data_IF_030738675480
#
_entry.id   IF_030738675480
#
_cell.length_a   1.000
_cell.length_b   1.000
_cell.length_c   1.000
_cell.angle_alpha   90.00
_cell.angle_beta   90.00
_cell.angle_gamma   90.00
#
_symmetry.space_group_name_H-M   'P 1'
#
loop_
_entity.id
_entity.type
_entity.pdbx_description
1 polymer ?
#
# COMPACT_ATOMS: atom_id res chain seq x y z
N UNK A 1 -0.28 -7.92 9.37
CA UNK A 1 -0.49 -6.44 8.30
C UNK A 1 -1.92 -5.87 8.05
N UNK A 2 -2.78 -7.22 7.77
CA UNK A 2 -4.42 -6.99 7.62
C UNK A 2 -4.67 -5.83 8.34
N UNK A 3 -5.14 -6.28 9.74
CA UNK A 3 -5.25 -5.16 11.07
C UNK A 3 -4.86 -3.66 10.51
N UNK A 4 -3.14 -3.75 10.31
CA UNK A 4 -3.14 -2.27 10.36
C UNK A 4 -3.47 -2.27 9.41
N UNK A 5 -3.81 -2.34 8.18
CA UNK A 5 -4.27 -2.06 6.63
C UNK A 5 -6.04 -0.92 7.61
N UNK A 6 -6.86 -2.35 7.71
CA UNK A 6 -7.96 -1.82 8.36
C UNK A 6 -7.82 -0.60 9.22
N UNK A 7 -6.81 -0.57 9.85
CA UNK A 7 -6.60 0.67 11.34
C UNK A 7 -6.75 1.92 10.22
N UNK A 8 -5.64 2.04 9.38
CA UNK A 8 -4.92 3.07 8.61
C UNK A 8 -6.38 3.50 8.03
N UNK A 9 -6.94 2.59 6.87
CA UNK A 9 -8.20 3.16 6.50
C UNK A 9 -9.21 3.51 7.15
N UNK A 10 -9.63 2.61 8.42
CA UNK A 10 -10.88 3.09 9.29
C UNK A 10 -11.14 4.32 10.12
N UNK A 11 -9.86 4.95 10.13
CA UNK A 11 -9.04 5.76 11.37
C UNK A 11 -8.37 6.73 11.08
N UNK A 12 -8.42 7.83 11.72
CA UNK A 12 -7.22 8.91 11.42
C UNK A 12 -5.46 8.09 12.19
N UNK A 13 -5.28 7.20 12.45
CA UNK A 13 -4.35 6.68 12.98
C UNK A 13 -3.22 6.29 11.92
N UNK A 14 -1.97 7.30 12.49
CA UNK A 14 -1.08 6.85 11.12
C UNK A 14 -0.32 5.49 11.39
N UNK A 15 0.46 4.72 10.70
CA UNK A 15 1.90 3.47 10.78
C UNK A 15 2.15 4.08 11.68
N UNK A 16 2.75 5.40 12.20
CA UNK A 16 3.66 5.52 13.45
C UNK A 16 3.17 5.68 14.73
N UNK A 17 1.95 6.14 14.26
CA UNK A 17 0.79 6.15 15.96
C UNK A 17 0.80 4.41 16.28
N UNK A 18 0.66 3.19 15.74
CA UNK A 18 0.41 1.86 15.40
C UNK A 18 1.84 1.99 15.87
N UNK A 19 2.82 1.93 15.61
CA UNK A 19 4.39 1.52 15.44
C UNK A 19 4.72 2.17 17.10
N UNK A 20 4.27 3.17 17.57
CA UNK A 20 4.23 3.29 19.17
C UNK A 20 3.44 2.96 19.89
N UNK A 21 2.17 2.49 19.90
CA UNK A 21 1.29 2.04 20.52
C UNK A 21 1.85 0.63 20.78
N UNK A 22 2.35 -0.16 19.58
CA UNK A 22 3.04 -1.62 19.60
C UNK A 22 3.83 -1.38 20.69
N UNK A 23 5.08 -0.09 20.51
CA UNK A 23 6.37 -0.25 21.46
C UNK A 23 5.98 -0.53 23.27
N UNK A 24 5.09 1.01 23.21
CA UNK A 24 4.35 1.01 24.16
C UNK A 24 4.03 -0.34 25.03
N UNK A 25 3.02 -1.06 23.92
CA UNK A 25 2.23 -2.28 24.44
C UNK A 25 3.40 -3.36 24.87
N UNK A 26 4.26 -3.41 24.56
CA UNK A 26 5.76 -4.52 24.59
C UNK A 26 6.13 -4.12 25.68
N UNK A 27 6.74 -2.65 26.00
CA UNK A 27 7.30 -1.88 26.98
C UNK A 27 6.60 -0.88 27.26
N UNK A 28 5.83 -1.02 28.79
CA UNK A 28 5.18 0.49 29.50
C UNK A 28 6.20 1.03 29.80
N UNK A 29 7.20 -0.10 30.15
CA UNK A 29 8.38 0.77 31.41
C UNK A 29 9.07 1.97 30.73
N UNK A 30 9.65 1.69 29.46
CA UNK A 30 11.24 2.00 28.76
C UNK A 30 12.43 1.74 29.46
N UNK A 31 11.93 0.85 30.21
CA UNK A 31 13.39 0.24 30.41
C UNK A 31 14.41 -0.69 29.88
N UNK A 32 13.68 -0.89 28.47
CA UNK A 32 14.42 -2.22 27.64
C UNK A 32 14.67 -0.96 26.20
N UNK A 33 15.93 -0.90 25.94
CA UNK A 33 16.36 -0.64 24.51
C UNK A 33 15.91 -0.96 23.72
N UNK A 34 14.50 -0.82 23.19
CA UNK A 34 14.14 -1.60 21.98
C UNK A 34 14.97 -0.78 20.20
N UNK A 35 15.00 -1.64 19.46
CA UNK A 35 15.67 -1.37 18.16
C UNK A 35 14.19 -0.81 17.68
N UNK A 36 14.67 0.56 17.13
CA UNK A 36 13.60 1.36 16.15
C UNK A 36 13.62 0.50 15.17
N UNK A 37 12.20 -0.31 14.75
CA UNK A 37 12.32 -1.04 13.37
C UNK A 37 11.08 -0.58 12.45
N UNK A 38 10.62 1.05 12.90
CA UNK A 38 9.91 1.53 11.51
C UNK A 38 9.74 1.50 10.40
N UNK A 39 10.59 1.57 9.87
CA UNK A 39 11.22 1.41 8.64
C UNK A 39 10.65 0.31 7.93
N UNK A 40 10.92 -0.76 8.80
CA UNK A 40 10.99 -2.52 8.19
C UNK A 40 9.44 -2.33 8.54
N UNK A 41 8.73 -2.13 9.16
CA UNK A 41 7.26 -1.89 9.07
C UNK A 41 6.84 -1.50 7.66
N UNK A 42 7.04 -0.36 7.48
CA UNK A 42 6.74 0.74 6.12
C UNK A 42 7.09 -0.17 5.18
N UNK A 43 8.21 -0.94 5.08
CA UNK A 43 8.84 -1.63 3.99
C UNK A 43 7.42 -3.29 3.86
N UNK A 44 7.53 -3.90 5.00
CA UNK A 44 6.22 -4.67 5.00
C UNK A 44 4.99 -5.05 4.84
N UNK A 45 4.71 -3.37 4.92
CA UNK A 45 3.38 -3.29 4.44
C UNK A 45 3.13 -2.97 3.01
N UNK A 46 3.99 -2.23 2.84
CA UNK A 46 3.92 -1.68 0.82
C UNK A 46 4.45 -3.56 0.11
N UNK A 47 5.29 -4.11 0.74
CA UNK A 47 5.39 -5.59 0.07
C UNK A 47 3.89 -5.96 0.01
N UNK A 48 3.30 -6.17 1.38
CA UNK A 48 1.72 -7.04 1.76
C UNK A 48 0.65 -6.15 0.92
N UNK A 49 0.58 -4.43 0.58
CA UNK A 49 -0.11 -4.20 -0.74
C UNK A 49 0.11 -4.45 -1.70
N UNK A 50 1.21 -4.40 -2.37
CA UNK A 50 1.56 -5.41 -3.37
C UNK A 50 1.20 -6.25 -3.90
N UNK A 51 1.57 -7.81 -3.18
CA UNK A 51 0.63 -8.78 -3.23
C UNK A 51 -0.82 -8.62 -3.47
N UNK A 52 -1.47 -7.80 -2.35
CA UNK A 52 -2.76 -7.34 -2.40
C UNK A 52 -3.27 -7.28 -3.61
N UNK A 53 -2.45 -6.30 -3.94
CA UNK A 53 -2.70 -5.46 -5.54
C UNK A 53 -2.90 -6.68 -6.92
N UNK A 54 -1.62 -7.72 -6.96
CA UNK A 54 -1.54 -8.71 -7.88
C UNK A 54 -2.58 -9.75 -8.16
N UNK A 55 -3.30 -10.00 -6.12
CA UNK A 55 -4.36 -10.89 -6.08
C UNK A 55 -5.37 -10.36 -6.73
N UNK A 56 -5.89 -8.80 -6.94
CA UNK A 56 -6.89 -8.50 -7.21
C UNK A 56 -7.31 -8.00 -8.86
N UNK A 57 -5.99 -7.90 -9.04
CA UNK A 57 -5.69 -7.73 -10.56
C UNK A 57 -5.89 -9.30 -11.82
N UNK A 58 -5.54 -10.63 -10.64
CA UNK A 58 -5.40 -11.44 -11.39
C UNK A 58 -4.21 -12.17 -11.65
N UNK A 59 -3.50 -11.44 -11.55
CA UNK A 59 -1.98 -11.86 -11.99
C UNK A 59 -1.49 -12.98 -11.92
N UNK A 60 -1.87 -14.24 -10.65
CA UNK A 60 -1.71 -15.50 -10.34
C UNK A 60 -2.42 -16.13 -11.94
N UNK A 61 -3.13 -15.66 -12.33
CA UNK A 61 -3.63 -16.56 -13.46
C UNK A 61 -3.29 -16.04 -15.04
N UNK A 62 -2.24 -14.67 -14.55
CA UNK A 62 -1.74 -14.76 -16.28
C UNK A 62 -0.29 -15.61 -16.68
N UNK A 63 -0.84 -15.75 -17.78
CA UNK A 63 0.72 -17.31 -18.49
C UNK A 63 2.18 -16.92 -18.53
N UNK A 64 2.43 -15.10 -17.91
CA UNK A 64 3.35 -14.27 -17.73
C UNK A 64 3.42 -14.41 -16.52
N UNK A 65 2.72 -14.47 -15.50
CA UNK A 65 2.72 -14.48 -13.77
C UNK A 65 3.07 -13.11 -13.28
N UNK A 66 3.08 -13.17 -12.34
CA UNK A 66 3.24 -11.54 -11.67
C UNK A 66 4.88 -11.27 -12.00
N UNK A 67 5.96 -11.55 -13.11
CA UNK A 67 7.03 -11.33 -13.64
C UNK A 67 6.35 -10.77 -15.03
N UNK A 68 5.54 -10.43 -15.54
CA UNK A 68 5.15 -9.72 -16.58
C UNK A 68 4.38 -9.14 -16.29
N UNK A 69 4.37 -8.59 -15.25
CA UNK A 69 3.20 -7.59 -14.42
C UNK A 69 4.09 -5.91 -15.49
N UNK A 70 3.75 -5.31 -15.61
CA UNK A 70 4.25 -3.88 -16.34
C UNK A 70 4.10 -2.68 -15.60
N UNK A 71 4.37 -1.44 -15.18
CA UNK A 71 4.66 -0.54 -14.97
C UNK A 71 3.38 -0.04 -14.93
N UNK A 72 2.43 1.00 -14.00
CA UNK A 72 0.79 0.91 -14.17
C UNK A 72 -0.07 -0.07 -14.47
N UNK A 73 0.60 -1.24 -14.34
CA UNK A 73 -0.91 -2.41 -14.70
C UNK A 73 -2.09 -2.89 -13.24
N UNK A 74 -1.00 -2.54 -12.01
CA UNK A 74 -2.11 -2.73 -11.01
C UNK A 74 -2.82 -1.68 -10.46
N UNK A 75 -2.46 -1.00 -11.44
CA UNK A 75 -3.47 0.73 -10.73
C UNK A 75 -4.49 0.75 -11.61
N UNK A 76 -5.59 1.62 -11.34
CA UNK A 76 -6.48 2.25 -11.86
C UNK A 76 -6.03 3.62 -12.91
N UNK A 77 -6.26 3.91 -14.08
CA UNK A 77 -5.95 5.20 -14.50
C UNK A 77 -6.80 6.18 -13.75
N UNK A 78 -6.16 7.30 -13.68
CA UNK A 78 -6.58 8.59 -12.77
C UNK A 78 -7.61 8.85 -13.54
N UNK A 79 -9.38 9.38 -12.85
CA UNK A 79 -10.32 9.69 -14.34
C UNK A 79 -10.30 11.60 -14.19
N UNK A 80 -9.24 11.89 -13.62
CA UNK A 80 -9.25 13.13 -13.80
C UNK A 80 -7.92 13.91 -14.34
N UNK A 81 -7.36 13.05 -14.79
CA UNK A 81 -6.04 12.54 -16.16
C UNK A 81 -6.72 12.99 -17.57
N UNK A 82 -5.89 13.97 -18.26
CA UNK A 82 -6.31 14.20 -19.41
C UNK A 82 -6.49 12.72 -20.35
N UNK A 83 -7.19 12.41 -20.79
CA UNK A 83 -6.89 11.29 -21.81
C UNK A 83 -7.44 11.57 -23.16
N UNK A 84 -6.65 11.88 -24.04
CA UNK A 84 -6.99 11.96 -25.14
C UNK A 84 -8.49 10.81 -26.13
N UNK A 85 -9.71 10.83 -26.11
CA UNK A 85 -10.19 10.30 -26.86
C UNK A 85 -11.43 9.21 -25.49
N UNK A 86 -10.84 10.02 -24.67
CA UNK A 86 -11.55 9.08 -23.45
C UNK A 86 -12.71 10.42 -22.95
N UNK A 87 -11.86 11.25 -22.08
CA UNK A 87 -12.08 12.01 -21.33
C UNK A 87 -12.14 13.93 -21.75
N UNK A 88 -11.54 13.61 -23.01
CA UNK A 88 -11.27 15.54 -23.71
C UNK A 88 -12.06 15.13 -25.15
N UNK A 89 -12.58 16.39 -25.41
CA UNK A 89 -13.10 16.97 -26.85
C UNK A 89 -12.20 16.63 -27.77
N UNK A 90 -13.29 16.27 -28.86
CA UNK A 90 -12.60 16.02 -30.04
C UNK A 90 -11.95 17.42 -30.58
N UNK A 91 -10.67 17.40 -31.05
CA UNK A 91 -9.89 18.81 -31.34
C UNK A 91 -9.60 19.72 -30.16
N UNK A 92 -9.46 18.94 -28.92
CA UNK A 92 -9.23 19.93 -27.94
C UNK A 92 -7.26 20.55 -27.85
N UNK A 93 -6.54 20.01 -28.54
CA UNK A 93 -4.93 20.53 -28.90
C UNK A 93 -5.62 22.20 -29.21
#
# INVERSE_FOLDING_TARGET
LEHLHHLVLMTKASMYDLYRALVHATDVTGQRKMVWRYQQLIQMQLQWRHLKLLKQCGRGHDPTGVAGTKDGELVVACPSCLHPGINLPNNWE
#
